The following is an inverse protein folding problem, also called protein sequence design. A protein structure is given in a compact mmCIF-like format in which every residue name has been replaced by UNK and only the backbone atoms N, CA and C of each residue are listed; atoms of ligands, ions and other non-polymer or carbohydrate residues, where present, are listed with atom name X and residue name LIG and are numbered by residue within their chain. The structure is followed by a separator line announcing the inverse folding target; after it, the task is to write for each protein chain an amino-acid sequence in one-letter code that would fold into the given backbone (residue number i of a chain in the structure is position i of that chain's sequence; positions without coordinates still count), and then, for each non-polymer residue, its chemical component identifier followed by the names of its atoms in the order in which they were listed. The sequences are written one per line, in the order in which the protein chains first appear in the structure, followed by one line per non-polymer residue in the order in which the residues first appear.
data_IF_869088724155
#
_entry.id   IF_869088724155
#
_cell.length_a   1.000
_cell.length_b   1.000
_cell.length_c   1.000
_cell.angle_alpha   90.00
_cell.angle_beta   90.00
_cell.angle_gamma   90.00
#
_symmetry.space_group_name_H-M   'P 1'
#
loop_
_entity.id
_entity.type
_entity.pdbx_description
1 polymer ?
#
# COMPACT_ATOMS: atom_id res chain seq x y z
N UNK A 1 -6.32 -13.99 0.87
CA UNK A 1 -6.89 -12.99 -0.77
C UNK A 1 -7.13 -13.88 -1.96
N UNK A 2 -8.23 -14.13 -2.21
CA UNK A 2 -8.77 -15.35 -2.94
C UNK A 2 -8.56 -14.48 -4.46
N UNK A 3 -8.63 -14.82 -5.45
CA UNK A 3 -8.61 -14.91 -6.92
C UNK A 3 -10.17 -14.56 -6.97
N UNK A 4 -10.45 -13.07 -7.16
CA UNK A 4 -11.83 -12.41 -6.94
C UNK A 4 -12.20 -10.96 -6.03
N UNK A 5 -10.97 -10.68 -5.05
CA UNK A 5 -11.36 -9.70 -4.22
C UNK A 5 -10.62 -8.64 -5.20
N UNK A 6 -11.45 -7.21 -5.47
CA UNK A 6 -11.64 -5.74 -6.33
C UNK A 6 -10.66 -5.41 -6.06
N UNK A 7 -10.12 -5.12 -4.79
CA UNK A 7 -8.94 -4.64 -4.46
C UNK A 7 -7.93 -5.20 -3.27
N UNK A 8 -7.04 -5.05 -4.17
CA UNK A 8 -5.85 -6.28 -3.29
C UNK A 8 -4.38 -5.64 -3.04
N UNK A 9 -3.85 -5.81 -1.85
CA UNK A 9 -2.56 -4.74 -1.57
C UNK A 9 -1.05 -6.01 -1.53
N UNK A 10 -0.66 -5.52 -2.27
CA UNK A 10 0.87 -6.59 -2.53
C UNK A 10 2.00 -5.37 -1.97
N UNK A 11 3.09 -6.25 -1.36
CA UNK A 11 4.19 -6.28 -0.63
C UNK A 11 4.98 -5.95 -1.91
N UNK A 12 6.09 -4.98 -2.44
CA UNK A 12 7.23 -4.96 -2.57
C UNK A 12 8.23 -4.38 -1.91
N UNK A 13 9.12 -5.33 -1.91
CA UNK A 13 10.35 -4.71 -0.59
C UNK A 13 11.31 -4.76 -1.99
N UNK A 14 12.09 -3.61 -2.06
CA UNK A 14 12.84 -3.22 -3.13
C UNK A 14 14.07 -3.92 -2.72
N UNK A 15 14.75 -3.41 -0.99
CA UNK A 15 16.01 -3.79 -0.09
C UNK A 15 15.27 -4.03 1.10
N UNK A 16 15.88 -4.59 1.77
CA UNK A 16 15.45 -4.69 3.26
C UNK A 16 15.16 -3.33 3.97
N UNK A 17 14.18 -3.46 4.39
CA UNK A 17 13.69 -2.11 5.21
C UNK A 17 13.19 -0.95 4.75
N UNK A 18 13.56 -0.94 3.60
CA UNK A 18 12.70 -0.03 2.07
C UNK A 18 11.96 -0.76 1.04
N UNK A 19 10.83 0.00 1.05
CA UNK A 19 9.76 -0.78 0.32
C UNK A 19 8.14 0.23 -0.01
N UNK A 20 7.51 -0.45 -0.42
CA UNK A 20 6.17 -0.36 -0.96
C UNK A 20 4.92 -0.95 -0.66
N UNK A 21 3.63 -0.57 -0.39
CA UNK A 21 2.53 -1.86 -0.59
C UNK A 21 1.87 -0.88 -2.00
N UNK A 22 1.75 -2.05 -2.88
CA UNK A 22 0.92 -1.54 -4.01
C UNK A 22 -0.94 -1.94 -3.76
N UNK A 23 -1.46 -0.85 -3.86
CA UNK A 23 -3.24 -1.20 -3.91
C UNK A 23 -3.72 -1.33 -5.53
N UNK A 24 -3.64 -2.38 -5.39
CA UNK A 24 -3.82 -2.89 -7.23
C UNK A 24 -5.72 -3.10 -6.89
N UNK A 25 -6.35 -2.51 -8.10
CA UNK A 25 -8.04 -2.64 -8.78
C UNK A 25 -8.12 -3.82 -9.66
N UNK A 26 -8.84 -4.37 -9.09
CA UNK A 26 -8.96 -5.82 -10.25
C UNK A 26 -9.65 -5.22 -11.74
N UNK A 27 -9.99 -3.91 -11.50
CA UNK A 27 -10.94 -3.21 -12.72
C UNK A 27 -9.72 -2.50 -13.46
N UNK A 28 -8.93 -2.38 -13.17
CA UNK A 28 -7.46 -2.12 -14.01
C UNK A 28 -7.62 -0.58 -13.69
N UNK A 29 -7.71 -0.22 -13.01
CA UNK A 29 -7.86 1.46 -12.24
C UNK A 29 -6.81 1.47 -11.51
N UNK A 30 -5.72 2.58 -11.82
CA UNK A 30 -4.65 2.74 -11.60
C UNK A 30 -4.03 2.82 -9.82
N UNK A 31 -3.24 2.03 -9.59
CA UNK A 31 -2.48 1.63 -8.51
C UNK A 31 -1.96 2.61 -7.53
N UNK A 32 -2.83 2.30 -6.47
CA UNK A 32 -1.98 3.16 -5.59
C UNK A 32 -0.61 2.80 -4.89
N UNK A 33 0.46 3.74 -4.72
CA UNK A 33 1.53 3.48 -3.79
C UNK A 33 1.73 3.68 -2.69
N UNK A 34 1.97 2.99 -1.87
CA UNK A 34 2.40 3.39 -0.25
C UNK A 34 3.63 2.87 0.31
N UNK A 35 4.70 3.95 -0.28
CA UNK A 35 6.10 3.63 0.18
C UNK A 35 6.22 4.07 1.86
N UNK A 36 7.42 3.07 2.18
CA UNK A 36 8.19 3.20 3.39
C UNK A 36 9.79 2.99 3.93
N UNK A 37 10.60 3.57 4.37
CA UNK A 37 11.48 3.27 4.53
C UNK A 37 11.79 3.12 6.26
N UNK A 38 12.29 1.97 6.88
CA UNK A 38 12.38 1.61 8.02
C UNK A 38 13.75 2.40 9.18
N UNK A 39 14.24 2.96 7.85
CA UNK A 39 15.59 3.53 8.36
C UNK A 39 15.69 4.85 8.09
N UNK A 40 15.00 5.33 9.55
CA UNK A 40 15.41 7.34 9.22
C UNK A 40 16.32 7.62 8.71
N UNK A 41 17.32 7.47 8.18
CA UNK A 41 18.49 8.26 7.82
C UNK A 41 18.88 8.08 6.25
N UNK A 42 17.41 6.97 5.79
CA UNK A 42 17.67 6.81 3.98
C UNK A 42 16.69 7.58 4.09
N UNK A 43 15.66 7.33 4.16
CA UNK A 43 14.21 8.33 3.79
C UNK A 43 14.15 9.47 3.20
N UNK A 44 14.53 9.27 1.61
CA UNK A 44 14.41 10.07 0.72
C UNK A 44 13.41 11.08 0.57
N UNK A 45 12.28 10.79 1.35
CA UNK A 45 11.20 11.94 1.78
C UNK A 45 10.62 11.75 3.40
N UNK A 46 10.59 13.29 4.52
CA UNK A 46 10.43 13.37 5.88
C UNK A 46 8.87 12.69 5.48
N UNK A 47 8.21 12.75 4.94
CA UNK A 47 6.55 12.54 5.21
C UNK A 47 6.55 10.50 5.22
N UNK A 48 7.84 9.82 4.76
CA UNK A 48 7.85 8.46 4.55
C UNK A 48 7.82 8.02 5.85
N UNK A 49 6.55 6.95 6.24
CA UNK A 49 6.62 6.49 7.52
C UNK A 49 7.73 5.12 7.63
N UNK A 50 7.25 4.80 9.04
CA UNK A 50 7.98 3.21 8.83
C UNK A 50 6.62 2.13 8.22
N UNK A 51 7.54 0.41 8.03
CA UNK A 51 6.39 -0.32 6.98
C UNK A 51 5.09 -0.32 7.62
N UNK A 52 4.88 -0.50 9.21
CA UNK A 52 3.48 -0.49 9.50
C UNK A 52 2.86 0.62 9.73
N UNK A 53 3.16 1.76 9.51
CA UNK A 53 2.27 2.93 9.11
C UNK A 53 1.92 3.19 7.48
N UNK A 54 2.87 2.86 6.39
CA UNK A 54 2.43 2.23 5.48
C UNK A 54 1.76 1.44 4.92
N UNK A 55 1.56 0.37 5.82
CA UNK A 55 0.79 -0.89 5.54
C UNK A 55 -0.58 -0.36 6.32
N UNK A 56 -0.89 0.26 7.63
CA UNK A 56 -1.77 0.66 7.93
C UNK A 56 -2.78 1.53 6.67
N UNK A 57 -2.27 3.01 6.21
CA UNK A 57 -2.46 3.19 4.92
C UNK A 57 -2.88 2.81 4.25
N UNK A 58 -2.26 2.01 3.39
CA UNK A 58 -2.92 0.89 2.39
C UNK A 58 -4.16 0.23 3.01
N UNK A 59 -4.26 -0.24 4.28
CA UNK A 59 -5.55 -1.22 4.49
C UNK A 59 -6.79 -0.11 4.21
N UNK A 60 -6.51 0.48 5.10
CA UNK A 60 -7.17 1.79 5.69
C UNK A 60 -8.04 2.75 3.81
N UNK A 61 -7.15 2.81 3.11
CA UNK A 61 -7.30 3.18 1.52
C UNK A 61 -7.96 1.79 1.01
N UNK A 62 -7.31 0.67 0.97
CA UNK A 62 -8.40 -0.19 0.56
C UNK A 62 -10.03 -0.66 0.84
N UNK A 63 -10.01 -0.54 2.46
CA UNK A 63 -11.56 -0.58 3.12
C UNK A 63 -11.84 0.62 2.33
N UNK A 64 -11.55 1.57 2.38
CA UNK A 64 -12.33 3.05 1.77
C UNK A 64 -12.97 2.71 0.49
N UNK A 65 -12.02 2.29 -0.52
CA UNK A 65 -12.09 1.79 -1.89
C UNK A 65 -13.01 0.56 -1.86
N UNK A 66 -12.92 -0.58 -1.23
CA UNK A 66 -13.99 -1.24 -1.04
C UNK A 66 -15.27 -1.03 -0.92
N UNK A 67 -15.70 -0.02 0.41
CA UNK A 67 -16.54 0.27 0.63
C UNK A 67 -17.67 1.01 -0.45
N UNK A 68 -16.67 2.44 -1.08
CA UNK A 68 -17.49 3.15 -1.93
C UNK A 68 -17.64 2.17 -3.25
N UNK A 69 -17.37 0.84 -3.57
CA UNK A 69 -17.34 0.35 -4.46
C UNK A 69 -19.24 -0.70 -3.89
N UNK A 70 -19.42 -0.69 -3.15
CA UNK A 70 -19.96 -1.60 -2.34
C UNK A 70 -21.96 -0.72 -2.44
N UNK A 71 -21.22 0.68 -2.21
CA UNK A 71 -22.60 1.79 -1.37
C UNK A 71 -23.46 1.94 -2.76
#
# INVERSE_FOLDING_TARGET
MAEGDPVRIIKHEAVPDCGSFEVRFADGRESRFFYWDDIAGRRLRPEQGDQETAKEQAQEFARSKLDDLQS
#
